data_IF_838965377921
#
_entry.id   IF_838965377921
#
_cell.length_a   1.000
_cell.length_b   1.000
_cell.length_c   1.000
_cell.angle_alpha   90.00
_cell.angle_beta   90.00
_cell.angle_gamma   90.00
#
_symmetry.space_group_name_H-M   'P 1'
#
loop_
_entity.id
_entity.type
_entity.pdbx_description
1 polymer ?
#
# COMPACT_ATOMS: atom_id res chain seq x y z
N UNK A 1 -9.84 4.38 3.46
CA UNK A 1 -8.71 3.66 2.86
C UNK A 1 -7.90 3.81 1.75
N UNK A 2 -7.06 4.38 1.55
CA UNK A 2 -6.15 4.61 0.14
C UNK A 2 -5.86 4.11 -0.17
N UNK A 3 -5.34 3.74 -2.01
CA UNK A 3 -4.36 2.88 -2.49
C UNK A 3 -3.42 3.63 -3.49
N UNK A 4 -2.29 3.34 -2.94
CA UNK A 4 -1.12 3.63 -3.86
C UNK A 4 -0.28 2.96 -4.54
N UNK A 5 0.40 3.05 -5.52
CA UNK A 5 1.18 1.65 -6.55
C UNK A 5 2.01 2.37 -7.37
N UNK A 6 2.82 1.79 -7.54
CA UNK A 6 3.79 2.44 -8.39
C UNK A 6 3.83 2.09 -10.19
N UNK A 7 3.58 2.60 -11.38
CA UNK A 7 3.37 2.19 -12.22
C UNK A 7 3.71 1.34 -13.08
N UNK A 8 5.54 1.14 -12.72
CA UNK A 8 6.18 0.25 -13.19
C UNK A 8 6.80 -0.90 -12.49
N UNK A 9 6.58 -0.98 -11.34
CA UNK A 9 6.49 -2.59 -10.60
C UNK A 9 5.96 -3.09 -9.82
N UNK A 10 4.85 -2.56 -10.24
CA UNK A 10 3.88 -3.53 -9.74
C UNK A 10 3.64 -3.46 -8.05
N UNK A 11 4.26 -2.91 -7.23
CA UNK A 11 4.30 -2.52 -5.78
C UNK A 11 2.94 -1.37 -5.84
N UNK A 12 2.35 -2.45 -4.76
CA UNK A 12 0.95 -1.63 -3.78
C UNK A 12 0.97 -1.38 -2.64
N UNK A 13 0.16 -0.20 -2.57
CA UNK A 13 0.42 -0.09 -1.05
C UNK A 13 -1.32 0.32 -0.62
N UNK A 14 -1.99 -0.25 0.59
CA UNK A 14 -3.40 -0.20 1.07
C UNK A 14 -2.77 0.92 2.26
N UNK A 15 -3.12 1.79 2.57
CA UNK A 15 -3.22 2.73 4.12
C UNK A 15 -4.60 2.99 4.49
N UNK A 16 -4.60 3.12 5.56
CA UNK A 16 -5.90 3.03 6.36
C UNK A 16 -6.20 4.39 7.22
N UNK A 17 -5.20 3.75 8.22
CA UNK A 17 -4.69 5.44 9.47
C UNK A 17 -4.13 5.69 9.65
N UNK A 18 -3.74 6.82 9.56
CA UNK A 18 -3.00 8.08 10.06
C UNK A 18 -2.57 7.99 11.35
N UNK A 19 -1.01 7.91 12.19
CA UNK A 19 -1.08 8.14 13.34
C UNK A 19 -1.05 9.55 13.70
N UNK A 20 -2.30 9.92 14.95
CA UNK A 20 -2.42 11.01 15.52
C UNK A 20 -1.46 11.84 15.91
N UNK A 21 -0.08 11.34 16.65
CA UNK A 21 0.81 12.03 17.24
C UNK A 21 2.04 12.19 16.21
N UNK A 22 2.22 11.22 15.24
CA UNK A 22 3.33 11.53 14.26
C UNK A 22 2.74 11.21 13.16
N UNK A 23 2.05 12.21 12.18
CA UNK A 23 1.38 12.48 11.36
C UNK A 23 1.89 12.09 9.86
N UNK A 24 3.05 11.71 9.93
CA UNK A 24 4.26 11.20 8.98
C UNK A 24 3.76 9.57 8.60
N UNK A 25 3.51 8.91 10.02
CA UNK A 25 3.28 7.34 9.97
C UNK A 25 1.84 6.96 9.37
N UNK A 26 1.91 6.10 9.04
CA UNK A 26 0.22 5.54 8.43
C UNK A 26 0.68 3.60 8.27
N UNK A 27 -0.71 3.39 8.89
CA UNK A 27 -0.79 1.85 8.61
C UNK A 27 -0.95 1.50 7.13
N UNK A 28 -0.52 0.49 6.84
CA UNK A 28 -0.64 0.02 5.73
C UNK A 28 -0.47 -1.54 5.39
N UNK A 29 -0.85 -2.04 4.45
CA UNK A 29 -0.57 -3.73 3.62
C UNK A 29 0.05 -2.67 2.65
N UNK A 30 0.96 -3.93 2.40
CA UNK A 30 1.87 -3.92 1.17
C UNK A 30 2.11 -4.97 0.54
N UNK A 31 2.04 -4.74 -1.13
CA UNK A 31 2.58 -5.93 -2.06
C UNK A 31 3.67 -5.37 -2.78
N UNK A 32 4.68 -5.70 -2.55
CA UNK A 32 5.89 -5.58 -3.55
C UNK A 32 6.12 -6.75 -4.78
N UNK A 33 5.30 -7.29 -5.22
CA UNK A 33 4.80 -8.27 -6.55
C UNK A 33 5.81 -9.52 -5.96
N UNK A 34 6.47 -9.49 -4.45
CA UNK A 34 7.23 -10.69 -4.29
C UNK A 34 6.29 -12.25 -4.00
N UNK A 35 5.44 -12.05 -3.43
CA UNK A 35 4.70 -13.06 -2.95
C UNK A 35 4.02 -12.92 -1.51
N UNK A 36 4.46 -12.20 -0.93
CA UNK A 36 4.85 -11.59 0.79
C UNK A 36 3.93 -10.06 0.81
N UNK A 37 2.56 -10.23 0.87
CA UNK A 37 1.93 -9.30 1.59
C UNK A 37 2.15 -8.65 2.98
N UNK A 38 3.45 -7.23 3.28
CA UNK A 38 3.30 -6.75 4.59
C UNK A 38 2.23 -6.25 5.28
N UNK A 39 2.06 -6.11 6.45
CA UNK A 39 1.17 -5.46 7.53
C UNK A 39 2.45 -4.94 8.12
N UNK A 40 2.04 -3.27 8.72
CA UNK A 40 2.79 -2.64 9.44
C UNK A 40 2.47 -1.40 9.23
N UNK A 41 3.19 -0.44 10.18
CA UNK A 41 3.49 1.17 10.01
C UNK A 41 4.57 1.41 8.45
N UNK A 42 4.43 2.97 8.09
CA UNK A 42 5.16 3.40 7.07
C UNK A 42 4.99 4.66 7.26
N UNK A 43 6.15 5.23 6.70
CA UNK A 43 6.20 6.87 6.62
C UNK A 43 5.97 7.34 5.42
N UNK A 44 5.34 7.93 5.85
CA UNK A 44 4.75 9.23 4.04
C UNK A 44 5.95 9.80 3.60
N UNK A 45 6.82 10.16 3.95
CA UNK A 45 7.84 10.43 3.59
C UNK A 45 8.54 9.46 2.95
N UNK A 46 8.95 8.41 3.63
CA UNK A 46 9.86 7.23 3.11
C UNK A 46 8.56 6.83 1.70
N UNK A 47 7.64 6.80 1.59
CA UNK A 47 6.82 6.26 0.40
C UNK A 47 7.54 7.86 -1.12
N UNK A 48 7.27 9.19 -0.29
CA UNK A 48 7.87 9.65 -1.31
C UNK A 48 9.15 9.48 -1.82
N UNK A 49 9.87 9.10 -1.14
CA UNK A 49 11.20 8.60 -2.06
C UNK A 49 11.13 7.34 -2.80
N UNK A 50 10.19 6.58 -2.47
CA UNK A 50 10.36 5.10 -2.94
C UNK A 50 10.08 5.33 -4.67
N UNK A 51 10.85 5.14 -5.71
CA UNK A 51 11.21 4.97 -6.93
C UNK A 51 10.89 3.67 -7.77
N UNK A 52 9.89 3.50 -8.59
CA UNK A 52 10.38 2.52 -9.44
C UNK A 52 11.22 2.31 -10.48
N UNK A 53 11.03 1.10 -10.76
CA UNK A 53 11.95 0.68 -11.97
C UNK A 53 12.71 1.26 -12.53
N UNK A 54 11.84 2.60 -13.27
CA UNK A 54 11.70 3.81 -14.64
C UNK A 54 11.98 4.99 -13.75
N UNK A 55 12.16 4.67 -12.51
CA UNK A 55 12.58 6.19 -11.84
C UNK A 55 11.01 6.80 -11.37
N UNK A 56 10.23 6.07 -11.88
CA UNK A 56 8.61 6.66 -11.68
C UNK A 56 8.26 6.91 -9.95
N UNK A 57 7.80 7.85 -10.00
CA UNK A 57 7.18 8.01 -7.96
C UNK A 57 6.03 7.21 -7.95
N UNK A 58 5.53 6.70 -6.60
CA UNK A 58 4.37 5.82 -6.22
C UNK A 58 3.47 7.16 -6.71
N UNK A 59 2.44 6.42 -7.07
CA UNK A 59 1.02 7.44 -7.69
C UNK A 59 -0.23 6.73 -6.45
N UNK A 60 -1.31 7.67 -6.59
CA UNK A 60 -2.78 7.66 -5.91
C UNK A 60 -3.66 7.16 -7.07
N UNK A 61 -4.24 6.14 -6.51
CA UNK A 61 -5.16 5.52 -7.45
C UNK A 61 -6.74 6.14 -7.05
N UNK A 62 -7.25 7.10 -7.65
CA UNK A 62 -8.47 8.33 -7.07
C UNK A 62 -9.72 7.39 -8.01
N UNK A 63 -9.51 5.76 -8.35
CA UNK A 63 -10.67 5.63 -8.81
C UNK A 63 -11.15 4.02 -7.85
N UNK A 64 -9.77 4.43 -7.06
CA UNK A 64 -10.12 2.73 -5.51
C UNK A 64 -11.46 3.44 -4.77
N UNK A 65 -11.92 2.67 -4.36
CA UNK A 65 -13.05 2.54 -3.73
C UNK A 65 -13.08 1.58 -2.70
N UNK A 66 -12.63 1.56 -1.20
CA UNK A 66 -12.47 -0.02 -0.61
C UNK A 66 -14.06 -0.23 0.08
N UNK A 67 -14.05 -1.73 -0.56
CA UNK A 67 -15.28 -1.92 -0.22
C UNK A 67 -15.56 -3.05 0.89
N UNK A 68 -14.43 -3.32 1.14
CA UNK A 68 -13.94 -3.79 2.41
C UNK A 68 -13.32 -3.48 3.48
N UNK A 69 -13.17 -4.19 5.20
CA UNK A 69 -12.36 -3.58 5.61
C UNK A 69 -10.37 -3.72 5.20
N UNK A 70 -9.59 -3.43 5.83
CA UNK A 70 -7.93 -4.26 6.00
C UNK A 70 -8.18 -5.27 6.33
N UNK A 71 -8.49 -5.76 7.29
CA UNK A 71 -8.73 -7.26 7.60
C UNK A 71 -8.79 -8.11 6.65
N UNK A 72 -10.17 -7.78 5.75
CA UNK A 72 -10.64 -8.61 5.17
C UNK A 72 -9.38 -8.54 3.46
N UNK A 73 -8.59 -7.67 3.53
CA UNK A 73 -7.49 -7.55 2.31
C UNK A 73 -6.53 -8.14 2.63
N UNK A 74 -6.23 -8.04 3.90
CA UNK A 74 -5.13 -9.10 4.85
C UNK A 74 -5.30 -10.40 4.13
N UNK A 75 -6.70 -10.92 4.86
CA UNK A 75 -6.86 -12.69 4.67
C UNK A 75 -6.91 -12.68 2.96
N UNK A 76 -7.34 -11.79 2.29
CA UNK A 76 -7.45 -12.18 0.93
C UNK A 76 -5.51 -12.30 0.43
N UNK A 77 -4.94 -11.24 0.63
CA UNK A 77 -3.71 -10.94 0.32
C UNK A 77 -2.86 -12.43 0.97
N UNK A 78 -2.98 -12.65 2.17
CA UNK A 78 -2.46 -13.63 2.41
C UNK A 78 -2.53 -15.38 1.51
N UNK A 79 -3.95 -15.50 1.16
CA UNK A 79 -4.34 -16.83 0.69
C UNK A 79 -3.93 -16.62 -1.09
N UNK A 80 -3.86 -15.32 -1.47
CA UNK A 80 -3.25 -15.17 -2.82
C UNK A 80 -2.08 -14.76 -3.00
N UNK A 81 -0.97 -14.27 -1.96
CA UNK A 81 0.21 -13.83 -2.10
C UNK A 81 0.52 -12.56 -2.15
N UNK A 82 -0.73 -11.95 -3.00
CA UNK A 82 -0.93 -10.51 -3.45
C UNK A 82 -2.29 -9.67 -3.26
N UNK A 83 -2.08 -8.68 -3.22
CA UNK A 83 -3.13 -7.67 -2.90
C UNK A 83 -4.24 -7.66 -3.65
N UNK A 84 -5.51 -8.05 -3.64
CA UNK A 84 -6.49 -7.94 -4.03
C UNK A 84 -7.85 -6.95 -3.78
N UNK A 85 -7.94 -5.65 -4.91
CA UNK A 85 -8.78 -4.90 -4.60
C UNK A 85 -9.31 -4.82 -5.87
#
# INVERSE_FOLDING_TARGET
MLKLFTPDTGATWLLTEIDLEERDHAFRLCDLGLGCPELGWVSLQELTTVRGRLGLPIERDLSFRAGKRLSAHVCDARHSGRIVT
#
